data_IF_968725216895
#
_entry.id   IF_968725216895
#
_cell.length_a   1.000
_cell.length_b   1.000
_cell.length_c   1.000
_cell.angle_alpha   90.00
_cell.angle_beta   90.00
_cell.angle_gamma   90.00
#
_symmetry.space_group_name_H-M   'P 1'
#
loop_
_entity.id
_entity.type
_entity.pdbx_description
1 polymer ?
#
# COMPACT_ATOMS: atom_id res chain seq x y z
N UNK A 1 -5.45 28.77 69.85
CA UNK A 1 -4.19 28.39 69.57
C UNK A 1 -5.07 26.70 68.90
N UNK A 2 -5.12 26.85 67.01
CA UNK A 2 -4.14 26.25 66.28
C UNK A 2 -4.34 25.06 66.26
N UNK A 3 -4.95 24.25 65.51
CA UNK A 3 -4.92 24.56 64.29
C UNK A 3 -5.70 23.27 63.42
N UNK A 4 -6.61 23.72 62.19
CA UNK A 4 -6.92 22.22 61.50
C UNK A 4 -6.00 22.03 60.57
N UNK A 5 -6.05 20.43 60.43
CA UNK A 5 -4.95 20.15 59.59
C UNK A 5 -5.73 19.65 58.49
N UNK A 6 -5.68 20.54 56.93
CA UNK A 6 -6.15 19.64 56.07
C UNK A 6 -5.23 18.87 54.90
N UNK A 7 -5.74 17.59 54.68
CA UNK A 7 -5.00 16.61 53.97
C UNK A 7 -4.88 16.77 52.94
N UNK A 8 -3.71 18.05 52.46
CA UNK A 8 -3.01 17.74 51.01
C UNK A 8 -2.65 16.61 50.50
N UNK A 9 -3.28 15.94 49.71
CA UNK A 9 -2.50 15.18 48.72
C UNK A 9 -0.61 15.84 48.34
N UNK A 10 -0.03 14.93 48.40
CA UNK A 10 1.22 15.16 48.13
C UNK A 10 1.96 14.96 47.08
N UNK A 11 2.10 15.07 45.71
CA UNK A 11 2.05 14.60 44.45
C UNK A 11 2.63 13.49 44.03
N UNK A 12 1.99 12.57 43.25
CA UNK A 12 2.67 11.34 42.63
C UNK A 12 3.93 12.20 41.74
N UNK A 13 5.14 11.97 42.48
CA UNK A 13 6.40 11.59 41.40
C UNK A 13 6.32 11.13 40.51
N UNK A 14 6.08 11.49 39.24
CA UNK A 14 6.28 10.60 37.49
C UNK A 14 7.87 10.88 37.49
N UNK A 15 8.71 9.70 38.03
CA UNK A 15 9.38 9.05 37.27
C UNK A 15 9.68 9.18 36.29
N UNK A 16 10.17 10.12 35.49
CA UNK A 16 10.21 10.00 34.41
C UNK A 16 11.45 9.22 33.43
N UNK A 17 11.14 8.15 32.81
CA UNK A 17 11.45 7.53 31.55
C UNK A 17 10.64 7.87 30.56
N UNK A 18 11.34 9.15 29.58
CA UNK A 18 10.52 8.88 28.31
C UNK A 18 10.25 7.31 28.07
N UNK A 19 8.39 7.50 27.58
CA UNK A 19 7.96 6.74 27.26
C UNK A 19 8.71 6.47 25.31
N UNK A 20 9.13 7.49 24.91
CA UNK A 20 9.15 7.28 23.77
C UNK A 20 10.80 7.98 23.31
N UNK A 21 11.76 7.56 24.52
CA UNK A 21 12.87 6.89 24.04
C UNK A 21 13.79 6.22 23.73
N UNK A 22 13.41 5.65 22.90
CA UNK A 22 13.16 4.41 21.20
C UNK A 22 12.25 4.51 20.48
N UNK A 23 12.63 6.22 19.90
CA UNK A 23 12.23 6.22 18.42
C UNK A 23 12.93 5.14 17.99
N UNK A 24 14.04 4.50 18.12
CA UNK A 24 14.76 3.16 17.63
C UNK A 24 13.36 2.20 16.49
N UNK A 25 12.41 2.07 17.33
CA UNK A 25 11.13 1.35 16.63
C UNK A 25 10.59 1.21 15.12
N UNK A 26 11.00 2.90 14.70
CA UNK A 26 10.20 3.37 13.91
C UNK A 26 11.21 3.13 12.32
N UNK A 27 12.57 3.05 12.05
CA UNK A 27 13.23 3.01 10.98
C UNK A 27 13.01 1.40 10.93
N UNK A 28 12.55 0.15 11.80
CA UNK A 28 12.40 -0.87 10.99
C UNK A 28 11.33 -1.29 10.57
N UNK A 29 10.06 0.20 10.29
CA UNK A 29 9.09 0.00 9.68
C UNK A 29 9.06 -0.03 7.71
N UNK A 30 10.95 0.28 7.91
CA UNK A 30 11.35 0.25 6.83
C UNK A 30 11.44 -1.39 5.99
N UNK A 31 11.21 -2.32 6.84
CA UNK A 31 10.73 -3.90 6.17
C UNK A 31 10.22 -3.85 5.42
N UNK A 32 8.88 -3.22 5.51
CA UNK A 32 7.15 -3.35 5.06
C UNK A 32 7.76 -3.05 3.68
N UNK A 33 8.26 -2.15 3.10
CA UNK A 33 8.70 -1.79 1.90
C UNK A 33 8.53 -2.77 1.06
N UNK A 34 9.11 -3.89 0.95
CA UNK A 34 9.39 -5.14 -0.04
C UNK A 34 7.92 -5.64 -0.01
N UNK A 35 7.40 -5.48 0.93
CA UNK A 35 6.21 -6.59 1.45
C UNK A 35 5.07 -5.53 0.49
N UNK A 36 4.79 -4.32 0.73
CA UNK A 36 4.17 -3.27 -0.42
C UNK A 36 4.70 -3.20 -1.34
N UNK A 37 5.86 -2.84 -1.65
CA UNK A 37 6.24 -2.80 -3.20
C UNK A 37 5.42 -3.94 -4.37
N UNK A 38 5.14 -5.38 -3.45
CA UNK A 38 4.79 -6.27 -4.12
C UNK A 38 3.28 -6.62 -4.32
N UNK A 39 2.62 -5.95 -3.54
CA UNK A 39 1.27 -5.88 -3.19
C UNK A 39 0.71 -5.53 -4.90
N UNK A 40 0.64 -5.42 -5.49
CA UNK A 40 0.16 -5.36 -6.90
C UNK A 40 0.48 -6.53 -7.53
N UNK A 41 1.70 -7.72 -7.91
CA UNK A 41 1.48 -8.40 -8.23
C UNK A 41 0.70 -9.48 -7.28
N UNK A 42 1.01 -9.69 -6.05
CA UNK A 42 0.45 -10.29 -5.20
C UNK A 42 -0.92 -10.16 -5.66
N UNK A 43 -1.66 -9.21 -5.93
CA UNK A 43 -3.19 -8.82 -5.70
C UNK A 43 -3.40 -9.35 -7.24
N UNK A 44 -2.87 -9.13 -8.30
CA UNK A 44 -3.10 -9.96 -9.84
C UNK A 44 -3.01 -11.29 -9.31
N UNK A 45 -2.37 -12.30 -9.27
CA UNK A 45 -2.07 -13.06 -8.64
C UNK A 45 -3.00 -14.28 -8.08
N UNK A 46 -3.21 -13.19 -6.96
CA UNK A 46 -4.77 -13.74 -6.35
C UNK A 46 -5.99 -13.48 -7.43
N UNK A 47 -6.11 -12.54 -7.65
CA UNK A 47 -7.19 -12.46 -8.73
C UNK A 47 -7.52 -13.12 -10.15
N UNK A 48 -6.24 -13.68 -10.54
CA UNK A 48 -6.02 -15.02 -11.17
C UNK A 48 -6.55 -16.12 -10.64
N UNK A 49 -6.06 -16.17 -9.49
CA UNK A 49 -5.87 -17.74 -8.92
C UNK A 49 -7.54 -18.09 -8.39
N UNK A 50 -8.47 -16.61 -8.33
CA UNK A 50 -9.77 -16.80 -7.91
C UNK A 50 -10.84 -17.65 -8.72
N UNK A 51 -10.11 -17.38 -10.39
CA UNK A 51 -10.47 -18.50 -11.28
C UNK A 51 -10.65 -20.00 -10.84
N UNK A 52 -9.84 -20.45 -10.24
CA UNK A 52 -9.51 -22.19 -9.85
C UNK A 52 -10.80 -22.07 -9.18
N UNK A 53 -11.50 -22.87 -9.48
CA UNK A 53 -12.82 -23.49 -8.16
C UNK A 53 -12.00 -23.77 -7.09
N UNK A 54 -11.23 -24.75 -7.24
CA UNK A 54 -10.21 -24.72 -5.45
C UNK A 54 -10.13 -23.69 -4.47
N UNK A 55 -9.71 -22.70 -5.20
CA UNK A 55 -9.21 -21.52 -4.58
C UNK A 55 -10.18 -21.18 -4.25
N UNK A 56 -11.27 -20.87 -5.10
CA UNK A 56 -12.59 -20.09 -4.47
C UNK A 56 -13.23 -21.07 -3.29
N UNK A 57 -13.90 -21.83 -3.84
CA UNK A 57 -13.97 -23.16 -2.66
C UNK A 57 -13.29 -22.67 -1.07
N UNK A 58 -11.76 -22.88 -1.18
CA UNK A 58 -11.22 -22.72 -0.12
C UNK A 58 -11.50 -21.36 0.52
N UNK A 59 -11.29 -20.09 -0.51
CA UNK A 59 -11.16 -18.92 0.18
C UNK A 59 -13.46 -18.85 1.13
N UNK A 60 -13.74 -19.21 0.15
CA UNK A 60 -15.49 -19.15 0.47
C UNK A 60 -15.78 -20.35 2.47
N UNK A 61 -14.83 -21.06 2.74
CA UNK A 61 -14.73 -21.60 3.62
C UNK A 61 -14.24 -21.15 4.59
N UNK A 62 -13.00 -20.10 4.70
CA UNK A 62 -12.40 -19.22 5.45
C UNK A 62 -13.59 -18.19 5.62
N UNK A 63 -14.55 -17.17 4.74
CA UNK A 63 -15.26 -16.39 4.86
C UNK A 63 -16.26 -17.02 5.74
N UNK A 64 -16.91 -18.52 5.65
CA UNK A 64 -17.72 -18.69 6.73
C UNK A 64 -17.11 -19.21 7.79
N UNK A 65 -16.16 -19.17 8.07
CA UNK A 65 -15.38 -19.58 9.28
C UNK A 65 -15.44 -18.12 10.08
N UNK A 66 -15.92 -18.48 11.36
CA UNK A 66 -15.80 -17.24 12.67
C UNK A 66 -14.20 -16.70 12.78
N UNK A 67 -13.00 -17.18 12.67
CA UNK A 67 -12.13 -16.71 12.50
C UNK A 67 -11.73 -15.41 11.51
N UNK A 68 -12.31 -15.55 10.45
CA UNK A 68 -11.92 -14.68 9.34
C UNK A 68 -13.57 -13.39 9.55
N UNK A 69 -13.81 -13.43 10.55
CA UNK A 69 -14.63 -11.80 10.73
C UNK A 69 -15.34 -11.13 9.71
N UNK A 70 -15.92 -12.15 8.72
CA UNK A 70 -16.53 -12.03 6.92
C UNK A 70 -15.28 -11.07 5.91
N UNK A 71 -13.81 -11.30 6.69
CA UNK A 71 -12.86 -10.50 5.97
C UNK A 71 -12.57 -11.45 4.74
N UNK A 72 -12.48 -10.79 3.59
CA UNK A 72 -11.53 -11.89 2.37
C UNK A 72 -10.34 -11.85 2.74
N UNK A 73 -9.68 -12.36 2.03
CA UNK A 73 -7.65 -12.95 1.99
C UNK A 73 -7.39 -11.01 1.60
N UNK A 74 -7.63 -10.58 0.90
CA UNK A 74 -6.66 -9.54 0.39
C UNK A 74 -7.16 -8.72 1.60
N UNK A 75 -8.13 -8.22 2.43
CA UNK A 75 -8.36 -7.64 3.54
C UNK A 75 -7.17 -7.97 4.71
N UNK A 76 -6.99 -9.26 4.71
CA UNK A 76 -5.46 -9.56 5.42
C UNK A 76 -4.31 -9.08 5.32
N UNK A 77 -4.15 -9.25 3.74
CA UNK A 77 -3.11 -8.95 3.17
C UNK A 77 -2.49 -7.62 3.28
N UNK A 78 -3.87 -6.92 3.19
CA UNK A 78 -3.50 -5.47 3.73
C UNK A 78 -3.51 -4.91 4.55
N UNK A 79 -3.07 -5.38 5.25
CA UNK A 79 -3.50 -4.58 6.56
C UNK A 79 -1.78 -3.71 7.24
N UNK A 80 -0.67 -4.37 6.79
CA UNK A 80 0.72 -3.94 6.80
C UNK A 80 0.47 -2.31 6.08
N UNK A 81 -0.23 -2.20 5.03
CA UNK A 81 -0.15 -1.07 4.24
C UNK A 81 -1.70 0.30 5.72
N UNK A 82 -2.33 -0.65 5.55
CA UNK A 82 -3.50 0.15 6.00
C UNK A 82 -2.58 0.72 7.57
N UNK A 83 -1.91 -0.56 8.16
CA UNK A 83 -1.75 -0.07 9.75
C UNK A 83 -0.50 0.89 9.44
N UNK A 84 0.73 1.51 8.33
CA UNK A 84 1.55 2.05 8.05
C UNK A 84 1.09 3.62 8.07
N UNK A 85 0.24 3.77 7.16
CA UNK A 85 -0.70 4.88 6.93
C UNK A 85 -1.55 5.48 8.21
N UNK A 86 -1.49 4.61 9.46
CA UNK A 86 -2.59 5.23 10.37
C UNK A 86 -1.26 5.46 11.65
N UNK A 87 -0.42 5.27 11.79
CA UNK A 87 0.63 5.96 13.00
C UNK A 87 1.07 7.49 13.13
N UNK A 88 1.19 7.96 11.61
CA UNK A 88 1.04 9.35 11.52
C UNK A 88 -0.28 9.98 12.00
N UNK A 89 -1.33 9.58 11.81
CA UNK A 89 -2.71 9.49 12.50
C UNK A 89 -2.94 9.73 13.89
N UNK A 90 -2.44 8.52 14.59
CA UNK A 90 -2.43 7.94 16.14
C UNK A 90 -0.95 9.11 16.31
N UNK A 91 0.21 9.38 16.44
CA UNK A 91 0.74 9.95 16.68
C UNK A 91 0.12 11.83 17.01
N UNK A 92 -0.26 11.95 15.85
CA UNK A 92 -1.00 13.74 15.80
C UNK A 92 -1.96 13.55 17.20
N UNK A 93 -2.56 12.51 17.21
CA UNK A 93 -4.04 12.83 18.16
C UNK A 93 -3.30 12.60 19.14
N UNK A 94 -1.97 11.67 19.87
CA UNK A 94 -1.91 11.68 20.90
C UNK A 94 -0.81 12.81 21.68
N UNK A 95 -0.32 13.87 20.27
CA UNK A 95 0.27 14.82 20.23
C UNK A 95 -0.83 15.98 20.73
N UNK A 96 -1.52 16.03 19.89
CA UNK A 96 -2.94 16.81 20.72
C UNK A 96 -3.20 16.75 21.89
N UNK A 97 -3.15 16.02 22.56
CA UNK A 97 -3.25 15.95 24.16
C UNK A 97 -2.67 15.56 24.95
N UNK A 98 -1.21 15.99 24.70
CA UNK A 98 0.22 16.26 24.93
C UNK A 98 0.28 17.87 25.16
N UNK A 99 0.47 18.12 26.92
CA UNK A 99 0.65 19.27 27.19
C UNK A 99 2.13 19.73 26.68
N UNK A 100 2.48 21.20 26.30
CA UNK A 100 3.76 22.05 25.62
C UNK A 100 4.44 21.71 26.39
N UNK A 101 4.50 21.88 27.53
CA UNK A 101 5.37 21.47 28.82
C UNK A 101 5.99 20.19 29.16
N UNK A 102 5.35 19.57 28.73
CA UNK A 102 5.76 17.54 28.55
C UNK A 102 6.50 17.58 27.79
N UNK A 103 7.72 16.52 28.73
CA UNK A 103 8.99 16.48 28.27
C UNK A 103 8.79 15.09 27.41
N UNK A 104 7.89 15.23 26.89
CA UNK A 104 7.39 13.89 25.74
C UNK A 104 6.92 14.43 24.84
N UNK A 105 6.76 15.91 24.30
CA UNK A 105 6.39 16.62 23.13
C UNK A 105 7.48 16.31 22.11
N UNK A 106 8.44 16.85 22.63
CA UNK A 106 9.09 16.54 21.37
C UNK A 106 9.76 15.55 20.82
N UNK A 107 9.67 14.15 21.43
CA UNK A 107 9.69 12.82 21.37
C UNK A 107 8.79 12.79 20.19
N UNK A 108 7.25 13.22 20.70
CA UNK A 108 6.22 12.95 19.67
C UNK A 108 6.23 13.86 18.22
N UNK A 109 6.79 15.14 18.23
CA UNK A 109 7.11 15.93 17.26
C UNK A 109 7.67 14.95 16.45
N UNK A 110 9.48 14.36 16.64
CA UNK A 110 10.19 14.19 15.81
C UNK A 110 9.89 12.89 15.39
N UNK A 111 8.95 11.93 16.78
CA UNK A 111 8.72 10.65 16.08
C UNK A 111 7.52 10.51 14.91
N UNK A 112 6.87 11.72 14.84
CA UNK A 112 6.00 11.76 13.91
C UNK A 112 6.29 12.40 11.99
N UNK A 113 7.09 12.95 12.53
CA UNK A 113 7.83 13.89 11.27
C UNK A 113 9.09 12.48 10.81
N UNK A 114 9.35 11.71 11.41
CA UNK A 114 10.13 10.00 11.04
C UNK A 114 8.87 9.96 10.45
N UNK A 115 7.87 9.07 11.09
CA UNK A 115 6.92 8.06 10.61
C UNK A 115 6.59 8.57 9.50
N UNK A 116 5.94 9.92 9.44
CA UNK A 116 5.64 10.60 7.77
C UNK A 116 6.91 10.12 6.45
N UNK A 117 8.00 10.37 6.84
CA UNK A 117 8.79 10.19 6.37
C UNK A 117 8.95 8.94 5.60
N UNK A 118 9.06 7.98 6.39
CA UNK A 118 8.87 6.54 6.15
C UNK A 118 7.93 6.33 5.26
N UNK A 119 6.64 6.55 5.66
CA UNK A 119 5.60 6.41 5.12
C UNK A 119 5.70 7.04 3.57
N UNK A 120 5.93 8.09 3.05
CA UNK A 120 5.91 8.51 2.09
C UNK A 120 6.85 8.34 1.27
N UNK A 121 8.21 7.49 1.60
CA UNK A 121 9.12 6.77 0.75
C UNK A 121 8.42 5.37 0.63
N UNK A 122 7.85 4.63 1.51
CA UNK A 122 7.45 3.35 0.89
C UNK A 122 6.27 3.48 -0.18
N UNK A 123 5.19 4.57 0.15
CA UNK A 123 4.72 4.69 -0.88
C UNK A 123 4.83 5.39 -2.18
N UNK A 124 6.25 6.22 -2.48
CA UNK A 124 6.65 6.30 -3.81
C UNK A 124 7.48 4.57 -4.20
N UNK A 125 7.84 4.43 -3.54
CA UNK A 125 8.55 2.81 -3.62
C UNK A 125 7.25 1.83 -4.37
N UNK A 126 6.52 1.92 -3.82
CA UNK A 126 5.32 1.25 -3.94
C UNK A 126 4.75 1.51 -5.00
N UNK A 127 4.28 2.86 -5.34
CA UNK A 127 4.33 3.86 -6.45
C UNK A 127 5.07 3.20 -7.81
N UNK A 128 6.54 3.38 -7.63
CA UNK A 128 7.67 2.93 -8.82
C UNK A 128 7.62 1.70 -9.12
N UNK A 129 7.21 0.54 -7.87
CA UNK A 129 6.78 -0.84 -8.39
C UNK A 129 5.82 -1.31 -8.90
N UNK A 130 4.63 -0.30 -8.87
CA UNK A 130 3.34 -0.34 -9.40
C UNK A 130 3.54 -0.43 -11.39
N UNK A 131 4.51 1.15 -11.42
CA UNK A 131 4.26 1.70 -12.59
C UNK A 131 5.27 0.46 -13.61
N UNK A 132 6.34 -0.16 -12.81
CA UNK A 132 7.48 -1.14 -13.46
C UNK A 132 6.29 -2.41 -13.67
N UNK A 133 5.60 -2.63 -12.86
CA UNK A 133 5.00 -3.94 -13.08
C UNK A 133 4.22 -3.78 -14.31
N UNK A 134 3.22 -2.77 -14.51
CA UNK A 134 2.57 -2.72 -15.53
C UNK A 134 3.30 -2.25 -17.17
N UNK A 135 4.33 -1.36 -17.19
CA UNK A 135 5.24 -1.39 -17.92
C UNK A 135 5.66 -2.04 -18.25
N UNK A 136 6.77 -3.42 -17.78
CA UNK A 136 6.93 -4.98 -18.07
C UNK A 136 6.02 -5.82 -18.92
N UNK A 137 4.51 -5.44 -18.87
CA UNK A 137 3.54 -6.31 -19.16
C UNK A 137 3.23 -5.63 -20.23
N UNK A 138 3.38 -4.64 -20.59
CA UNK A 138 2.74 -3.69 -21.89
C UNK A 138 3.42 -4.39 -23.48
N UNK A 139 2.68 -4.79 -24.37
CA UNK A 139 2.48 -5.73 -25.37
C UNK A 139 3.10 -4.39 -26.27
N UNK A 140 3.90 -4.83 -27.32
CA UNK A 140 4.24 -4.03 -28.55
C UNK A 140 4.21 -4.50 -29.57
N UNK A 141 3.45 -4.61 -30.45
CA UNK A 141 3.58 -5.69 -32.07
C UNK A 141 4.27 -5.20 -32.54
N UNK A 142 5.10 -3.81 -32.65
CA UNK A 142 6.39 -3.18 -33.52
C UNK A 142 7.22 -2.67 -32.47
N UNK A 143 8.47 -2.85 -32.82
CA UNK A 143 9.11 -1.81 -31.94
C UNK A 143 9.22 -0.45 -32.07
N UNK A 144 8.47 0.06 -33.76
CA UNK A 144 8.26 1.76 -33.19
C UNK A 144 7.17 1.85 -32.63
N UNK A 145 6.66 1.26 -31.80
CA UNK A 145 5.46 1.34 -31.05
C UNK A 145 6.21 1.67 -29.52
N UNK A 146 7.36 1.39 -29.38
CA UNK A 146 8.07 1.36 -28.01
C UNK A 146 8.21 2.74 -28.09
N UNK A 147 8.36 3.36 -26.68
CA UNK A 147 8.81 5.17 -26.18
C UNK A 147 9.31 4.95 -25.10
N UNK A 148 10.40 5.84 -25.67
CA UNK A 148 11.48 6.25 -24.56
C UNK A 148 10.69 6.93 -23.23
N UNK A 149 9.60 7.77 -23.25
CA UNK A 149 9.43 8.51 -22.13
C UNK A 149 8.93 7.71 -21.50
N UNK A 150 7.53 6.15 -21.68
CA UNK A 150 7.15 5.03 -21.05
C UNK A 150 8.39 4.58 -20.39
N UNK A 151 9.27 4.02 -21.28
CA UNK A 151 10.52 3.59 -20.40
C UNK A 151 10.74 4.19 -19.48
N UNK A 152 11.11 5.36 -19.18
CA UNK A 152 11.76 6.72 -18.17
C UNK A 152 10.77 6.92 -17.11
N UNK A 153 9.06 7.25 -17.49
CA UNK A 153 8.41 6.72 -16.58
C UNK A 153 8.18 6.18 -15.11
N UNK A 154 8.32 6.94 -13.70
CA UNK A 154 8.31 6.43 -12.60
C UNK A 154 7.21 6.17 -12.02
N UNK A 155 6.03 7.55 -12.21
CA UNK A 155 4.78 7.21 -11.35
C UNK A 155 3.94 6.60 -12.98
N UNK A 156 3.05 6.15 -12.27
CA UNK A 156 1.84 5.39 -12.77
C UNK A 156 0.48 6.64 -12.31
N UNK A 157 0.37 7.39 -12.87
CA UNK A 157 -0.95 8.59 -12.47
C UNK A 157 -2.35 7.57 -12.74
N UNK A 158 -3.06 6.88 -13.12
CA UNK A 158 -4.17 6.22 -13.30
C UNK A 158 -3.92 4.86 -14.81
N UNK A 159 -4.33 3.83 -14.08
CA UNK A 159 -4.66 2.76 -14.93
C UNK A 159 -6.10 2.16 -15.20
N UNK A 160 -6.53 1.21 -15.85
CA UNK A 160 -7.63 0.74 -16.33
C UNK A 160 -8.27 0.19 -17.73
N UNK A 161 -9.09 -0.51 -17.88
CA UNK A 161 -9.79 -1.00 -18.98
C UNK A 161 -10.84 -0.10 -19.24
N UNK A 162 -10.41 0.51 -20.61
CA UNK A 162 -11.63 1.23 -21.40
C UNK A 162 -11.94 0.24 -22.32
N UNK A 163 -13.27 0.04 -22.86
CA UNK A 163 -14.09 -1.06 -23.47
C UNK A 163 -14.38 0.53 -24.55
N UNK A 164 -14.33 0.25 -26.05
CA UNK A 164 -14.06 0.73 -26.96
C UNK A 164 -15.92 0.54 -27.37
N UNK A 165 -16.29 1.66 -27.76
CA UNK A 165 -17.99 1.84 -28.71
C UNK A 165 -17.83 0.20 -30.07
N UNK A 166 -16.75 0.20 -30.23
CA UNK A 166 -16.62 -0.59 -31.39
C UNK A 166 -17.13 -1.82 -31.32
N UNK A 167 -16.91 -2.66 -30.06
CA UNK A 167 -16.84 -4.00 -29.61
C UNK A 167 -15.28 -4.41 -29.65
N UNK A 168 -14.35 -3.71 -29.77
CA UNK A 168 -12.65 -4.05 -29.41
C UNK A 168 -12.50 -4.62 -27.87
N UNK A 169 -12.32 -5.84 -27.83
CA UNK A 169 -11.67 -6.16 -26.50
C UNK A 169 -11.18 -4.93 -25.62
N UNK A 170 -10.93 -5.44 -24.26
CA UNK A 170 -11.01 -3.98 -23.42
C UNK A 170 -9.09 -3.98 -23.40
N UNK A 171 -8.89 -2.57 -23.47
CA UNK A 171 -7.11 -2.38 -23.12
C UNK A 171 -6.87 -1.47 -22.20
N UNK A 172 -5.64 -1.97 -21.42
CA UNK A 172 -5.51 -1.02 -20.58
C UNK A 172 -5.08 0.32 -20.88
N UNK A 173 -5.39 1.34 -20.54
CA UNK A 173 -5.05 2.55 -20.61
C UNK A 173 -3.81 2.98 -19.29
N UNK A 174 -2.88 3.34 -19.81
CA UNK A 174 -1.66 3.16 -19.31
C UNK A 174 -1.83 5.16 -19.30
N UNK A 175 -1.57 5.71 -18.29
CA UNK A 175 -1.56 7.10 -18.00
C UNK A 175 -0.24 7.35 -16.92
N UNK A 176 1.08 7.89 -17.37
CA UNK A 176 2.26 8.21 -16.63
C UNK A 176 2.03 9.78 -17.03
N UNK A 177 3.03 10.49 -15.63
CA UNK A 177 3.35 11.74 -15.82
C UNK A 177 3.73 12.79 -17.21
N UNK A 178 4.61 11.31 -18.16
CA UNK A 178 5.08 11.71 -19.02
C UNK A 178 4.18 11.32 -20.78
N UNK A 179 3.05 10.63 -20.92
CA UNK A 179 2.25 10.23 -21.49
C UNK A 179 1.11 8.91 -21.11
N UNK A 180 0.23 9.28 -22.03
CA UNK A 180 -0.84 8.53 -22.26
C UNK A 180 -1.09 7.34 -22.75
N UNK A 181 -1.05 5.71 -22.92
CA UNK A 181 -1.12 4.73 -23.80
C UNK A 181 -2.18 3.91 -23.52
N UNK A 182 -3.02 3.15 -24.54
CA UNK A 182 -4.26 2.64 -24.62
C UNK A 182 -3.27 1.04 -25.18
N UNK A 183 -2.88 -0.12 -24.45
CA UNK A 183 -2.45 -1.27 -25.56
C UNK A 183 -3.24 -2.54 -24.13
N UNK A 184 -3.37 -3.67 -25.29
CA UNK A 184 -3.40 -4.81 -24.14
C UNK A 184 -2.19 -5.52 -23.07
N UNK A 185 -2.54 -5.45 -21.49
CA UNK A 185 -1.38 -6.12 -20.96
C UNK A 185 -1.37 -7.93 -21.41
N UNK A 186 0.30 -8.30 -20.91
CA UNK A 186 0.21 -9.63 -21.27
C UNK A 186 -0.40 -10.01 -20.14
N UNK A 187 -0.89 -11.70 -19.86
CA UNK A 187 -1.69 -12.44 -19.19
C UNK A 187 -0.74 -12.27 -18.15
N UNK A 188 -1.30 -12.86 -16.90
CA UNK A 188 -0.39 -12.68 -15.24
C UNK A 188 0.29 -13.99 -15.31
N UNK A 189 1.89 -14.01 -14.68
CA UNK A 189 2.61 -15.05 -14.62
C UNK A 189 1.96 -16.61 -14.39
N UNK A 190 1.83 -16.88 -14.66
CA UNK A 190 0.68 -18.39 -14.85
C UNK A 190 -0.47 -18.32 -15.44
N UNK A 191 -0.96 -17.67 -15.84
CA UNK A 191 -2.22 -17.98 -16.84
C UNK A 191 -1.70 -18.22 -17.85
N UNK A 192 -1.57 -19.74 -18.55
CA UNK A 192 -1.44 -20.60 -19.66
C UNK A 192 -3.06 -20.50 -20.53
N UNK A 193 -3.55 -19.54 -20.77
CA UNK A 193 -4.79 -19.11 -21.81
C UNK A 193 -3.95 -19.53 -23.14
N UNK A 194 -5.16 -19.63 -23.74
CA UNK A 194 -4.78 -19.60 -25.69
C UNK A 194 -3.64 -18.77 -26.36
N UNK A 195 -2.68 -19.07 -26.82
CA UNK A 195 -2.27 -17.88 -27.72
C UNK A 195 -3.20 -17.21 -28.69
N UNK A 196 -3.48 -16.30 -28.80
CA UNK A 196 -4.56 -15.69 -29.61
C UNK A 196 -3.84 -15.90 -30.75
N UNK A 197 -4.52 -17.01 -32.16
CA UNK A 197 -3.62 -17.75 -33.19
C UNK A 197 -3.41 -16.12 -34.01
N UNK A 198 -2.34 -16.53 -35.18
CA UNK A 198 -2.23 -15.14 -35.75
C UNK A 198 -3.18 -14.82 -36.93
N UNK A 199 -2.99 -13.47 -36.90
CA UNK A 199 -4.10 -12.43 -37.57
C UNK A 199 -2.96 -13.20 -39.26
N UNK A 200 -3.90 -13.84 -40.08
CA UNK A 200 -3.60 -14.12 -41.57
C UNK A 200 -3.77 -12.79 -42.44
N UNK A 201 -2.87 -12.32 -42.12
CA UNK A 201 -2.63 -11.58 -43.96
C UNK A 201 -3.43 -12.07 -44.46
N UNK A 202 -4.49 -11.16 -45.51
CA UNK A 202 -5.17 -11.41 -46.63
C UNK A 202 -4.56 -10.27 -47.48
#
# INVERSE_FOLDING_TARGET
MSCGGAMTLSGNQCSGRPVWGSASALPCLYSYNSYCSNQVAAKALLDHKKQDHRVQDFLQRCLESPFSRKLDLWNFLDIPRSRLVKYPLLLREILKHTPNDHPDRQNLDEATDMIQGIVAEINVQTGESECRYYKERLLYLEESQRDLLIDRSRVLTCHGELKNNRGAPPTLHYKSELRDLSRPLAPPLGARGPVAGGVKAS
#
